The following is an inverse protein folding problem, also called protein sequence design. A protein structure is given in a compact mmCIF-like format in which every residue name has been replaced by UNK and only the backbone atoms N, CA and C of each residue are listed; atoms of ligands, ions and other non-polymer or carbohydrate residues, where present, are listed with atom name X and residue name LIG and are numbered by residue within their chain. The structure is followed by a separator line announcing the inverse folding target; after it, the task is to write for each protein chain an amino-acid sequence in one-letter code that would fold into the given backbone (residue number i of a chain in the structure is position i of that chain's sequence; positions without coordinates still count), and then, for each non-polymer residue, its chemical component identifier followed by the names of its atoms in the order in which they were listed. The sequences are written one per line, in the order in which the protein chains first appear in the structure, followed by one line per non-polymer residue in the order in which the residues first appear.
data_IF_455266984764
#
_entry.id   IF_455266984764
#
_cell.length_a   1.000
_cell.length_b   1.000
_cell.length_c   1.000
_cell.angle_alpha   90.00
_cell.angle_beta   90.00
_cell.angle_gamma   90.00
#
_symmetry.space_group_name_H-M   'P 1'
#
loop_
_entity.id
_entity.type
_entity.pdbx_description
1 polymer ?
#
# COMPACT_ATOMS: atom_id res chain seq x y z
N UNK A 1 -69.40 9.27 19.55
CA UNK A 1 -70.27 7.80 18.92
C UNK A 1 -70.31 6.90 20.84
N UNK A 2 -71.39 6.58 20.38
CA UNK A 2 -72.06 5.79 21.46
C UNK A 2 -71.82 4.31 21.92
N UNK A 3 -70.76 3.96 23.19
CA UNK A 3 -71.00 2.79 23.19
C UNK A 3 -72.61 2.36 23.18
N UNK A 4 -72.87 1.59 23.11
CA UNK A 4 -74.10 -0.15 23.47
C UNK A 4 -74.03 -0.33 24.44
N UNK A 5 -74.45 -0.28 25.55
CA UNK A 5 -74.33 -0.61 26.87
C UNK A 5 -75.41 -1.60 27.11
N UNK A 6 -75.27 -2.94 26.68
CA UNK A 6 -76.59 -4.10 26.26
C UNK A 6 -76.71 -4.64 27.50
N UNK A 7 -77.93 -4.11 28.13
CA UNK A 7 -78.26 -4.78 29.20
C UNK A 7 -79.08 -5.87 29.27
N UNK A 8 -78.82 -6.81 29.35
CA UNK A 8 -79.15 -8.59 29.48
C UNK A 8 -80.37 -8.75 30.54
N UNK A 9 -80.74 -7.83 31.30
CA UNK A 9 -81.75 -8.23 32.37
C UNK A 9 -83.12 -7.97 32.06
N UNK A 10 -82.88 -7.59 30.53
CA UNK A 10 -84.95 -7.56 30.36
C UNK A 10 -84.91 -8.02 29.15
N UNK A 11 -84.89 -9.42 29.33
CA UNK A 11 -85.82 -10.63 28.36
C UNK A 11 -85.85 -11.98 28.56
N UNK A 12 -86.46 -12.27 29.85
CA UNK A 12 -86.59 -13.84 29.85
C UNK A 12 -87.90 -13.83 29.80
N UNK A 13 -88.74 -14.04 28.50
CA UNK A 13 -90.25 -14.73 29.22
C UNK A 13 -90.05 -16.32 29.61
N UNK A 14 -91.04 -15.97 30.61
CA UNK A 14 -90.81 -17.58 31.68
C UNK A 14 -91.37 -18.74 30.55
N UNK A 15 -90.54 -19.61 29.89
CA UNK A 15 -90.87 -20.72 29.32
C UNK A 15 -91.47 -21.35 30.29
N UNK A 16 -92.78 -21.91 30.20
CA UNK A 16 -92.91 -23.69 31.24
C UNK A 16 -92.50 -24.72 30.10
N UNK A 17 -91.51 -25.31 30.84
CA UNK A 17 -90.62 -26.15 30.14
C UNK A 17 -91.94 -27.58 30.40
N UNK A 18 -92.29 -28.31 30.01
CA UNK A 18 -93.02 -29.67 29.89
C UNK A 18 -91.74 -31.07 30.29
N UNK A 19 -92.39 -31.10 31.20
CA UNK A 19 -91.40 -32.34 31.65
C UNK A 19 -91.47 -33.34 30.74
N UNK A 20 -90.61 -33.69 29.77
CA UNK A 20 -90.68 -34.97 28.78
C UNK A 20 -90.01 -35.91 29.96
N UNK A 21 -90.73 -37.24 30.27
CA UNK A 21 -90.53 -38.48 31.15
C UNK A 21 -88.95 -38.33 30.34
N UNK A 22 -87.78 -38.04 31.55
CA UNK A 22 -86.66 -39.04 31.71
C UNK A 22 -86.46 -40.95 31.84
N UNK A 23 -86.62 -41.19 30.51
CA UNK A 23 -86.52 -42.71 30.90
C UNK A 23 -85.18 -42.77 31.70
N UNK A 24 -85.79 -43.86 32.94
CA UNK A 24 -84.71 -44.48 34.36
C UNK A 24 -83.55 -44.49 33.86
N UNK A 25 -82.95 -44.36 33.75
CA UNK A 25 -81.31 -45.13 33.46
C UNK A 25 -81.77 -46.26 34.46
N UNK A 26 -81.79 -47.80 33.77
CA UNK A 26 -81.07 -48.53 34.96
C UNK A 26 -80.42 -48.45 36.18
N UNK A 27 -81.11 -49.04 36.86
CA UNK A 27 -80.02 -48.65 38.09
C UNK A 27 -78.71 -50.37 38.13
N UNK A 28 -77.54 -49.78 37.78
CA UNK A 28 -76.15 -50.40 38.05
C UNK A 28 -76.21 -51.53 38.71
N UNK A 29 -76.75 -52.86 38.40
CA UNK A 29 -76.51 -53.62 39.66
C UNK A 29 -75.32 -54.05 40.45
N UNK A 30 -74.75 -53.88 41.46
CA UNK A 30 -73.11 -53.82 42.04
C UNK A 30 -72.72 -55.39 41.17
N UNK A 31 -72.82 -54.82 39.68
CA UNK A 31 -72.00 -56.01 38.73
C UNK A 31 -70.47 -55.68 39.02
N UNK A 32 -69.36 -56.42 38.83
CA UNK A 32 -67.81 -56.26 38.79
C UNK A 32 -67.33 -55.08 38.18
N UNK A 33 -66.93 -54.39 39.24
CA UNK A 33 -66.44 -52.62 38.98
C UNK A 33 -64.93 -53.28 37.93
N UNK A 34 -64.32 -53.84 37.84
CA UNK A 34 -63.20 -54.03 37.45
C UNK A 34 -62.72 -53.51 35.74
N UNK A 35 -64.00 -54.10 34.54
CA UNK A 35 -63.63 -53.14 33.74
C UNK A 35 -64.03 -51.52 33.69
N UNK A 36 -64.66 -50.65 34.73
CA UNK A 36 -64.09 -49.14 34.84
C UNK A 36 -62.58 -49.05 35.23
N UNK A 37 -62.21 -49.97 36.61
CA UNK A 37 -60.96 -49.18 36.64
C UNK A 37 -60.14 -50.06 35.38
N UNK A 38 -60.07 -51.13 35.41
CA UNK A 38 -59.33 -51.39 33.62
C UNK A 38 -59.01 -50.66 32.67
N UNK A 39 -60.64 -49.77 32.55
CA UNK A 39 -60.33 -48.90 31.87
C UNK A 39 -60.03 -47.67 31.74
N UNK A 40 -60.25 -47.04 33.27
CA UNK A 40 -59.45 -45.40 33.97
C UNK A 40 -57.92 -45.86 33.90
N UNK A 41 -57.42 -47.37 33.98
CA UNK A 41 -55.66 -47.92 33.88
C UNK A 41 -55.36 -47.20 32.72
N UNK A 42 -56.03 -48.28 31.74
CA UNK A 42 -55.48 -48.36 29.87
C UNK A 42 -55.65 -46.62 29.61
N UNK A 43 -56.74 -45.88 30.11
CA UNK A 43 -56.67 -44.76 29.66
C UNK A 43 -55.97 -43.42 29.94
N UNK A 44 -55.36 -44.07 31.35
CA UNK A 44 -54.23 -43.27 32.10
C UNK A 44 -52.51 -43.67 31.51
N UNK A 45 -52.63 -44.98 31.14
CA UNK A 45 -51.45 -44.99 30.56
C UNK A 45 -51.03 -44.56 29.14
N UNK A 46 -52.06 -44.95 28.13
CA UNK A 46 -52.65 -43.84 27.09
C UNK A 46 -51.91 -42.52 26.90
N UNK A 47 -52.49 -41.91 27.71
CA UNK A 47 -51.87 -40.33 28.18
C UNK A 47 -50.42 -40.30 28.33
N UNK A 48 -50.23 -41.47 29.69
CA UNK A 48 -48.94 -41.02 30.14
C UNK A 48 -48.01 -41.50 29.23
N UNK A 49 -48.11 -42.13 28.13
CA UNK A 49 -47.38 -42.37 26.64
C UNK A 49 -47.21 -41.14 25.53
N UNK A 50 -48.46 -41.04 25.77
CA UNK A 50 -48.55 -39.34 25.13
C UNK A 50 -47.95 -38.32 25.19
N UNK A 51 -48.10 -38.45 26.62
CA UNK A 51 -47.09 -37.03 27.37
C UNK A 51 -45.74 -37.39 27.41
N UNK A 52 -45.43 -38.54 27.44
CA UNK A 52 -43.90 -39.07 27.75
C UNK A 52 -43.16 -38.68 26.07
N UNK A 53 -44.06 -39.31 24.88
CA UNK A 53 -43.60 -39.04 23.50
C UNK A 53 -43.44 -37.51 23.08
N UNK A 54 -44.32 -36.43 23.87
CA UNK A 54 -44.31 -35.44 23.50
C UNK A 54 -43.28 -34.08 24.46
N UNK A 55 -42.85 -34.90 25.57
CA UNK A 55 -41.39 -34.49 26.59
C UNK A 55 -40.61 -35.23 25.62
N UNK A 56 -40.10 -36.12 25.00
CA UNK A 56 -39.00 -36.28 24.33
C UNK A 56 -38.94 -35.62 23.25
N UNK A 57 -39.73 -35.64 22.39
CA UNK A 57 -39.87 -34.91 21.24
C UNK A 57 -39.65 -33.25 21.36
N UNK A 58 -40.31 -32.65 22.29
CA UNK A 58 -39.73 -31.21 22.80
C UNK A 58 -38.16 -30.95 23.36
N UNK A 59 -37.77 -32.06 23.97
CA UNK A 59 -36.22 -32.03 24.63
C UNK A 59 -35.65 -32.03 23.30
N UNK A 60 -36.01 -33.16 22.18
CA UNK A 60 -34.76 -32.99 20.92
C UNK A 60 -35.44 -32.20 20.70
N UNK A 61 -36.38 -30.95 20.17
CA UNK A 61 -36.34 -29.76 19.63
C UNK A 61 -35.30 -28.54 19.79
N UNK A 62 -35.31 -28.68 21.57
CA UNK A 62 -34.59 -27.63 22.26
C UNK A 62 -33.32 -28.01 22.23
N UNK A 63 -32.77 -29.23 22.16
CA UNK A 63 -31.12 -29.19 21.61
C UNK A 63 -31.38 -29.38 20.43
N UNK A 64 -31.58 -29.69 19.38
CA UNK A 64 -31.55 -28.87 17.73
C UNK A 64 -31.34 -27.43 17.74
N UNK A 65 -32.62 -26.82 18.55
CA UNK A 65 -32.82 -25.24 18.47
C UNK A 65 -31.32 -24.66 19.19
N UNK A 66 -30.81 -25.35 20.27
CA UNK A 66 -29.44 -24.98 21.02
C UNK A 66 -28.60 -25.04 20.20
N UNK A 67 -28.22 -26.54 19.38
CA UNK A 67 -27.25 -26.64 18.26
C UNK A 67 -27.13 -26.03 17.11
N UNK A 68 -28.21 -25.51 16.77
CA UNK A 68 -28.42 -24.08 15.99
C UNK A 68 -27.86 -22.85 15.97
N UNK A 69 -28.15 -22.33 17.32
CA UNK A 69 -27.61 -21.38 18.00
C UNK A 69 -26.21 -20.88 18.28
N UNK A 70 -25.59 -22.30 18.77
CA UNK A 70 -24.28 -22.44 18.84
C UNK A 70 -23.68 -22.49 17.19
N UNK A 71 -23.82 -23.17 16.49
CA UNK A 71 -23.72 -22.98 15.18
C UNK A 71 -23.34 -21.54 14.36
N UNK A 72 -24.64 -21.33 14.51
CA UNK A 72 -25.02 -19.17 14.24
C UNK A 72 -23.96 -18.55 15.01
N UNK A 73 -23.49 -18.83 16.30
CA UNK A 73 -22.63 -18.04 17.17
C UNK A 73 -21.42 -18.15 16.35
N UNK A 74 -20.72 -19.40 15.83
CA UNK A 74 -19.54 -20.04 15.86
C UNK A 74 -19.21 -19.40 14.07
N UNK A 75 -20.28 -19.64 13.19
CA UNK A 75 -20.04 -18.74 12.04
C UNK A 75 -20.02 -17.26 11.75
N UNK A 76 -20.93 -16.63 12.94
CA UNK A 76 -20.58 -15.04 13.21
C UNK A 76 -18.79 -14.94 14.06
N UNK A 77 -18.54 -16.19 14.63
CA UNK A 77 -17.34 -15.96 14.71
C UNK A 77 -15.85 -16.07 13.40
N UNK A 78 -16.65 -17.06 12.77
CA UNK A 78 -15.68 -17.50 11.76
C UNK A 78 -15.61 -15.82 11.22
N UNK A 79 -16.76 -15.47 10.34
CA UNK A 79 -17.04 -14.45 9.70
C UNK A 79 -16.90 -13.23 10.31
N UNK A 80 -16.15 -12.99 11.40
CA UNK A 80 -15.16 -11.83 12.10
C UNK A 80 -13.96 -11.63 11.87
N UNK A 81 -13.43 -13.27 11.35
CA UNK A 81 -12.64 -13.71 11.78
C UNK A 81 -11.83 -13.53 10.04
N UNK A 82 -12.65 -13.97 9.19
CA UNK A 82 -12.44 -13.67 7.79
C UNK A 82 -12.57 -12.20 7.79
N UNK A 83 -13.35 -11.70 7.98
CA UNK A 83 -13.25 -9.69 7.62
C UNK A 83 -11.81 -9.54 8.62
N UNK A 84 -11.24 -9.50 9.79
CA UNK A 84 -9.95 -9.47 10.13
C UNK A 84 -8.74 -9.71 9.16
N UNK A 85 -9.42 -10.84 8.28
CA UNK A 85 -8.21 -11.71 7.93
C UNK A 85 -7.98 -10.16 6.28
N UNK A 86 -9.22 -10.06 6.10
CA UNK A 86 -9.08 -9.61 4.75
C UNK A 86 -8.77 -7.76 4.38
N UNK A 87 -8.86 -7.48 5.84
CA UNK A 87 -8.58 -5.80 6.36
C UNK A 87 -7.07 -5.97 6.93
N UNK A 88 -6.19 -7.40 7.03
CA UNK A 88 -5.16 -7.73 7.47
C UNK A 88 -4.36 -7.28 5.88
N UNK A 89 -5.49 -8.08 4.59
CA UNK A 89 -4.50 -8.28 3.19
C UNK A 89 -4.89 -6.91 2.50
N UNK A 90 -5.47 -6.18 3.07
CA UNK A 90 -6.09 -4.44 2.11
C UNK A 90 -4.64 -3.58 3.11
N UNK A 91 -4.33 -3.87 4.29
CA UNK A 91 -2.97 -3.25 4.74
C UNK A 91 -1.81 -3.54 4.43
N UNK A 92 -1.48 -5.39 3.81
CA UNK A 92 -0.69 -5.83 3.10
C UNK A 92 -0.31 -4.95 2.12
N UNK A 93 -1.72 -4.75 1.13
CA UNK A 93 -1.07 -4.24 -0.33
C UNK A 93 -0.86 -2.78 -0.31
N UNK A 94 -1.64 -2.21 0.46
CA UNK A 94 -1.30 -0.83 1.42
C UNK A 94 0.07 -0.22 1.50
N UNK A 95 0.74 -0.98 2.12
CA UNK A 95 2.57 -0.65 2.47
C UNK A 95 3.10 -1.72 1.75
N UNK A 96 2.46 -2.28 0.63
CA UNK A 96 3.83 -3.37 -0.54
C UNK A 96 3.71 -1.44 -1.44
N UNK A 97 2.42 -0.99 -1.21
CA UNK A 97 2.08 0.01 -2.77
C UNK A 97 2.96 1.63 -2.21
N UNK A 98 3.53 1.46 -0.79
CA UNK A 98 4.14 2.80 -0.17
C UNK A 98 5.29 1.97 -0.58
N UNK A 99 5.61 1.02 -0.21
CA UNK A 99 7.13 0.26 -0.16
C UNK A 99 8.06 0.54 -1.84
N UNK A 100 6.84 0.40 -2.84
CA UNK A 100 6.92 0.46 -4.29
C UNK A 100 6.77 1.84 -4.57
N UNK A 101 6.48 2.53 -4.16
CA UNK A 101 6.76 4.27 -4.21
C UNK A 101 7.81 5.05 -3.91
N UNK A 102 8.53 4.32 -2.48
CA UNK A 102 9.67 4.64 -2.33
C UNK A 102 11.16 4.05 -2.84
N UNK A 103 10.88 2.60 -3.29
CA UNK A 103 11.75 1.92 -4.47
C UNK A 103 11.61 3.13 -5.68
N UNK A 104 10.59 3.02 -6.12
CA UNK A 104 11.06 3.91 -7.40
C UNK A 104 11.97 5.42 -7.13
N UNK A 105 11.84 5.78 -6.41
CA UNK A 105 12.53 7.08 -6.09
C UNK A 105 13.82 7.06 -5.83
N UNK A 106 14.05 5.89 -5.16
CA UNK A 106 15.08 5.14 -5.22
C UNK A 106 16.18 4.86 -6.11
N UNK A 107 15.34 4.42 -7.38
CA UNK A 107 15.89 4.13 -8.86
C UNK A 107 15.60 5.13 -9.09
N UNK A 108 15.02 6.28 -9.54
CA UNK A 108 15.17 7.46 -10.01
C UNK A 108 16.08 8.18 -9.80
N UNK A 109 16.36 8.78 -8.55
CA UNK A 109 17.51 9.65 -7.90
C UNK A 109 18.73 9.07 -7.87
N UNK A 110 19.20 9.47 -9.00
CA UNK A 110 21.32 9.12 -8.90
C UNK A 110 21.72 10.14 -7.34
N UNK A 111 22.36 9.55 -6.70
CA UNK A 111 23.07 10.35 -5.33
C UNK A 111 24.41 11.12 -5.69
N UNK A 112 23.88 12.74 -5.80
CA UNK A 112 24.93 13.13 -5.60
C UNK A 112 26.78 13.08 -5.21
N UNK A 113 27.06 12.77 -4.70
CA UNK A 113 28.26 11.78 -3.92
C UNK A 113 28.43 11.19 -5.27
N UNK A 114 28.15 10.42 -5.98
CA UNK A 114 28.79 9.56 -6.81
C UNK A 114 28.65 9.97 -8.78
N UNK A 115 27.60 11.48 -8.45
CA UNK A 115 27.86 11.83 -9.69
C UNK A 115 29.50 12.83 -8.98
N UNK A 116 29.58 13.84 -7.73
CA UNK A 116 30.91 14.23 -7.63
C UNK A 116 32.22 13.70 -7.64
N UNK A 117 31.88 12.00 -6.85
CA UNK A 117 32.92 11.44 -7.33
C UNK A 117 33.13 10.77 -8.18
N UNK A 118 32.43 11.10 -9.56
CA UNK A 118 32.56 10.61 -10.76
C UNK A 118 33.15 12.03 -11.78
N UNK A 119 32.60 12.79 -11.54
CA UNK A 119 33.46 14.14 -11.99
C UNK A 119 35.02 14.45 -11.12
N UNK A 120 35.19 13.92 -10.06
CA UNK A 120 36.40 14.33 -9.64
C UNK A 120 37.61 13.11 -10.18
N UNK A 121 37.24 11.90 -10.15
CA UNK A 121 37.61 11.11 -10.54
C UNK A 121 38.24 11.32 -12.39
N UNK A 122 37.43 12.00 -13.24
CA UNK A 122 37.58 12.85 -14.59
C UNK A 122 38.09 13.62 -14.42
N UNK A 123 38.47 14.62 -13.63
CA UNK A 123 38.98 15.87 -13.42
C UNK A 123 40.38 15.67 -14.32
N UNK A 124 41.41 16.42 -15.39
CA UNK A 124 42.29 16.61 -15.40
C UNK A 124 43.16 17.44 -14.39
N UNK A 125 43.84 16.99 -14.53
CA UNK A 125 44.99 17.25 -12.74
C UNK A 125 45.33 19.12 -12.97
N UNK A 126 44.83 19.77 -14.46
CA UNK A 126 44.79 20.60 -15.20
C UNK A 126 43.48 21.93 -15.06
N UNK A 127 42.80 21.14 -14.77
CA UNK A 127 41.26 21.56 -14.66
C UNK A 127 40.94 21.88 -12.85
N UNK A 128 40.03 23.38 -12.51
CA UNK A 128 40.14 23.05 -11.18
C UNK A 128 38.51 23.54 -11.23
N UNK A 129 37.56 22.83 -10.62
CA UNK A 129 35.64 22.93 -10.73
C UNK A 129 35.94 24.12 -9.35
N UNK A 130 35.43 25.00 -9.68
CA UNK A 130 35.13 26.25 -8.53
C UNK A 130 33.47 26.01 -7.96
N UNK A 131 32.67 25.68 -9.24
CA UNK A 131 31.50 25.82 -8.18
C UNK A 131 30.45 24.63 -9.41
N UNK A 132 29.63 24.26 -9.08
CA UNK A 132 28.55 22.68 -9.36
C UNK A 132 27.51 23.22 -8.82
N UNK A 133 26.31 23.16 -10.14
CA UNK A 133 25.17 23.65 -9.55
C UNK A 133 24.13 22.65 -10.49
N UNK A 134 22.85 22.02 -10.08
CA UNK A 134 21.55 22.03 -10.43
C UNK A 134 20.79 22.49 -11.14
N UNK A 135 20.39 22.52 -12.65
CA UNK A 135 19.84 23.12 -13.37
C UNK A 135 18.68 22.22 -13.53
N UNK A 136 17.65 22.67 -13.40
CA UNK A 136 15.92 21.56 -13.86
C UNK A 136 15.67 22.28 -15.29
N UNK A 137 16.01 21.55 -16.04
CA UNK A 137 15.32 21.93 -17.59
C UNK A 137 13.76 21.32 -17.30
N UNK A 138 12.85 22.00 -16.86
CA UNK A 138 11.21 21.86 -18.02
C UNK A 138 11.32 22.06 -19.20
N UNK A 139 11.34 20.94 -20.25
CA UNK A 139 10.82 21.71 -21.47
C UNK A 139 9.46 22.32 -21.66
N UNK A 140 9.38 23.20 -22.11
CA UNK A 140 8.24 23.61 -22.63
C UNK A 140 7.42 23.06 -23.08
N UNK A 141 6.07 23.02 -22.06
CA UNK A 141 4.85 22.00 -23.19
C UNK A 141 4.60 22.40 -24.08
N UNK A 142 5.02 21.84 -25.24
CA UNK A 142 4.56 21.64 -26.78
C UNK A 142 3.23 21.05 -27.03
N UNK A 143 2.12 20.04 -26.04
CA UNK A 143 1.22 19.62 -26.06
C UNK A 143 0.94 19.54 -24.73
N UNK A 144 -0.37 20.35 -24.05
CA UNK A 144 -0.50 19.82 -23.15
C UNK A 144 -1.42 18.61 -22.58
N UNK A 145 -1.36 17.33 -23.12
CA UNK A 145 -1.50 16.03 -23.11
C UNK A 145 -0.32 15.23 -22.97
N UNK A 146 1.35 15.94 -22.96
CA UNK A 146 2.60 15.44 -22.65
C UNK A 146 2.98 16.31 -20.93
N UNK A 147 2.42 15.01 -19.77
CA UNK A 147 3.36 15.41 -18.73
C UNK A 147 4.72 15.87 -19.32
N UNK A 148 5.67 17.49 -18.94
CA UNK A 148 7.47 17.42 -19.85
C UNK A 148 7.86 16.59 -18.55
N UNK A 149 8.79 15.37 -19.68
CA UNK A 149 9.28 14.76 -18.76
C UNK A 149 10.72 16.04 -17.99
N UNK A 150 11.32 16.51 -17.00
CA UNK A 150 12.00 17.18 -16.52
C UNK A 150 13.08 16.61 -16.25
N UNK A 151 14.07 16.75 -17.38
CA UNK A 151 15.61 15.97 -17.42
C UNK A 151 16.24 17.40 -16.14
N UNK A 152 16.75 16.05 -15.35
CA UNK A 152 18.08 17.15 -14.61
C UNK A 152 19.47 17.13 -14.90
N UNK A 153 20.11 18.20 -14.66
CA UNK A 153 20.85 18.72 -15.63
C UNK A 153 21.99 19.47 -14.21
N UNK A 154 23.45 19.50 -14.72
CA UNK A 154 24.20 20.22 -13.92
C UNK A 154 25.50 21.06 -14.89
N UNK A 155 25.65 22.42 -14.01
CA UNK A 155 26.78 22.96 -14.44
C UNK A 155 27.46 23.02 -13.81
N UNK A 156 28.57 23.21 -14.38
CA UNK A 156 29.86 22.91 -14.22
C UNK A 156 30.78 24.09 -14.30
N UNK A 157 31.24 25.03 -13.42
CA UNK A 157 32.09 26.15 -13.62
C UNK A 157 33.03 26.29 -12.92
N UNK A 158 34.33 26.53 -13.47
CA UNK A 158 35.81 26.15 -13.02
C UNK A 158 36.72 26.93 -14.24
N UNK A 159 38.07 27.21 -13.62
CA UNK A 159 39.05 27.33 -14.20
C UNK A 159 39.96 26.38 -15.49
N UNK A 160 40.47 27.15 -15.98
CA UNK A 160 41.93 25.82 -16.63
C UNK A 160 43.01 27.05 -16.95
N UNK A 161 43.99 26.37 -17.76
CA UNK A 161 44.92 26.87 -17.89
C UNK A 161 45.21 26.92 -19.54
N UNK A 162 44.31 26.24 -20.45
CA UNK A 162 44.42 26.01 -21.67
C UNK A 162 42.53 25.59 -22.23
N UNK A 163 42.73 26.13 -23.55
CA UNK A 163 40.62 26.14 -23.69
C UNK A 163 41.37 24.62 -24.68
N UNK A 164 42.12 23.68 -24.38
CA UNK A 164 42.54 22.37 -25.28
C UNK A 164 41.94 21.43 -23.93
N UNK A 165 42.29 21.88 -22.56
CA UNK A 165 42.18 21.33 -21.24
C UNK A 165 40.57 20.95 -21.13
N UNK A 166 40.01 22.25 -21.19
CA UNK A 166 38.71 22.25 -21.18
C UNK A 166 37.73 21.50 -22.26
N UNK A 167 38.22 21.25 -23.19
CA UNK A 167 37.77 20.37 -24.32
C UNK A 167 38.13 19.05 -24.21
N UNK A 168 39.42 18.86 -23.53
CA UNK A 168 39.67 17.55 -23.24
C UNK A 168 38.80 16.97 -21.73
N UNK A 169 39.04 18.18 -20.79
CA UNK A 169 37.76 17.61 -19.84
C UNK A 169 36.54 17.76 -20.32
N UNK A 170 35.83 18.43 -21.34
CA UNK A 170 34.65 18.01 -21.79
C UNK A 170 34.15 16.61 -22.69
N UNK A 171 35.20 15.76 -22.95
CA UNK A 171 35.23 14.29 -23.81
C UNK A 171 35.33 13.19 -22.67
N UNK A 172 36.39 13.60 -21.34
CA UNK A 172 36.25 12.95 -20.68
C UNK A 172 34.68 12.75 -19.69
N UNK A 173 33.84 13.59 -19.35
CA UNK A 173 32.84 13.43 -19.29
C UNK A 173 31.24 13.38 -20.06
N UNK A 174 31.43 13.43 -20.98
CA UNK A 174 31.07 12.58 -22.23
C UNK A 174 31.32 11.15 -22.57
N UNK A 175 32.59 10.49 -21.31
CA UNK A 175 32.39 8.99 -21.41
C UNK A 175 31.90 8.64 -20.20
N UNK A 176 31.35 9.41 -19.59
CA UNK A 176 30.44 9.23 -17.57
C UNK A 176 29.24 8.29 -18.39
N UNK A 177 29.19 7.35 -17.34
CA UNK A 177 27.95 6.28 -17.52
C UNK A 177 26.78 7.06 -16.66
N UNK A 178 27.16 8.32 -16.01
CA UNK A 178 26.23 8.71 -15.08
C UNK A 178 25.57 10.46 -15.97
N UNK A 179 26.16 10.33 -16.51
CA UNK A 179 26.14 11.93 -17.93
C UNK A 179 25.67 11.76 -19.03
N UNK A 180 24.23 12.50 -19.84
CA UNK A 180 24.32 11.57 -21.16
C UNK A 180 25.16 12.68 -21.82
N UNK A 181 25.95 11.91 -23.04
CA UNK A 181 27.06 11.98 -23.72
C UNK A 181 26.81 13.38 -24.82
N UNK A 182 25.55 13.12 -25.41
CA UNK A 182 25.35 13.95 -26.31
C UNK A 182 24.88 15.64 -25.40
N UNK A 183 24.49 15.18 -24.23
CA UNK A 183 24.24 16.54 -23.77
C UNK A 183 25.58 17.77 -22.86
N UNK A 184 26.29 17.05 -23.02
CA UNK A 184 27.97 17.36 -22.65
C UNK A 184 28.01 19.00 -23.32
N UNK A 185 27.95 19.87 -23.35
CA UNK A 185 28.08 20.88 -23.83
C UNK A 185 28.99 22.01 -22.87
N UNK A 186 30.28 22.90 -23.93
CA UNK A 186 30.87 23.95 -23.45
C UNK A 186 29.43 25.32 -23.59
N UNK A 187 29.25 25.50 -22.65
CA UNK A 187 28.51 26.84 -22.93
C UNK A 187 28.87 28.40 -22.70
N UNK A 188 29.72 28.27 -22.01
CA UNK A 188 31.08 29.80 -21.77
C UNK A 188 32.54 29.27 -21.68
N UNK A 189 33.50 30.05 -22.31
CA UNK A 189 34.88 29.85 -22.04
C UNK A 189 35.31 31.15 -22.40
N UNK A 190 36.04 31.68 -21.92
CA UNK A 190 36.49 32.86 -21.35
C UNK A 190 37.93 33.16 -21.00
N UNK A 191 38.40 33.73 -21.42
CA UNK A 191 39.83 34.21 -20.87
C UNK A 191 39.67 35.25 -19.88
N UNK A 192 40.50 35.37 -18.41
CA UNK A 192 40.76 35.99 -18.02
C UNK A 192 41.77 37.34 -18.30
N UNK A 193 40.77 38.54 -18.22
CA UNK A 193 41.50 40.20 -18.46
C UNK A 193 42.98 40.29 -17.99
N UNK A 194 43.53 39.93 -16.68
CA UNK A 194 44.34 39.51 -15.58
C UNK A 194 45.47 38.55 -15.87
N UNK A 195 46.91 39.14 -15.76
CA UNK A 195 48.02 37.87 -16.19
C UNK A 195 47.71 37.38 -14.72
N UNK A 196 48.09 35.61 -14.69
CA UNK A 196 48.14 34.62 -13.33
C UNK A 196 49.30 35.47 -12.82
N UNK A 197 49.38 35.69 -11.67
CA UNK A 197 50.70 36.12 -10.68
C UNK A 197 51.40 34.51 -9.84
N UNK A 198 52.48 34.07 -10.54
CA UNK A 198 52.76 33.08 -10.64
C UNK A 198 53.26 33.20 -8.69
N UNK A 199 53.71 34.27 -7.92
CA UNK A 199 53.15 34.14 -6.55
C UNK A 199 52.33 33.42 -5.66
N UNK A 200 50.93 33.83 -6.00
CA UNK A 200 50.24 33.66 -5.32
C UNK A 200 48.55 32.65 -5.86
N UNK A 201 49.14 32.64 -7.25
CA UNK A 201 48.12 31.76 -7.36
C UNK A 201 48.54 30.40 -8.39
N UNK A 202 50.07 30.59 -8.16
CA UNK A 202 50.82 29.36 -8.95
C UNK A 202 51.14 29.35 -10.74
N UNK A 203 51.31 28.64 -11.26
CA UNK A 203 51.63 28.50 -12.41
C UNK A 203 51.04 27.12 -13.14
N UNK A 204 50.48 27.58 -14.31
CA UNK A 204 50.22 26.70 -15.19
C UNK A 204 51.50 25.42 -15.58
N UNK A 205 51.42 24.11 -15.57
CA UNK A 205 52.36 23.22 -15.91
C UNK A 205 52.82 22.51 -17.09
N UNK A 206 54.00 23.50 -17.68
CA UNK A 206 54.32 23.33 -19.10
C UNK A 206 54.76 24.65 -19.38
N UNK A 207 54.52 25.80 -18.93
CA UNK A 207 54.64 27.39 -19.43
C UNK A 207 56.21 27.29 -19.05
N UNK A 208 57.01 28.14 -20.31
CA UNK A 208 58.07 28.38 -19.78
C UNK A 208 58.22 29.59 -19.25
N UNK A 209 59.49 29.36 -18.10
CA UNK A 209 59.81 30.65 -16.82
C UNK A 209 59.41 32.07 -18.04
N UNK A 210 58.61 32.91 -17.64
CA UNK A 210 58.97 34.04 -17.90
C UNK A 210 57.86 34.41 -19.02
N UNK A 211 56.82 33.56 -20.23
CA UNK A 211 55.55 33.85 -20.37
C UNK A 211 54.47 34.40 -19.67
N UNK A 212 53.75 35.06 -20.26
CA UNK A 212 51.97 35.32 -19.74
C UNK A 212 51.39 34.23 -19.61
N UNK A 213 50.79 33.52 -18.25
CA UNK A 213 49.50 32.77 -18.32
C UNK A 213 48.35 33.44 -17.98
N UNK A 214 47.63 32.89 -18.57
CA UNK A 214 46.42 33.97 -18.18
C UNK A 214 45.34 32.21 -17.87
N UNK A 215 44.32 32.47 -17.22
CA UNK A 215 43.08 31.87 -16.62
C UNK A 215 42.10 31.51 -17.53
N UNK A 216 41.08 30.99 -17.75
CA UNK A 216 40.02 30.83 -18.69
C UNK A 216 39.11 29.73 -17.78
N UNK A 217 38.24 31.05 -17.55
CA UNK A 217 36.54 30.17 -16.51
C UNK A 217 35.98 29.87 -17.63
N UNK A 218 35.60 28.72 -17.28
CA UNK A 218 34.68 27.99 -17.88
C UNK A 218 33.11 26.93 -17.78
N UNK A 219 32.50 27.59 -18.02
CA UNK A 219 30.76 26.97 -18.07
C UNK A 219 30.53 25.43 -18.93
N UNK A 220 30.50 24.21 -18.13
CA UNK A 220 29.85 23.18 -18.81
C UNK A 220 28.74 22.59 -18.39
N UNK A 221 28.06 22.80 -19.16
CA UNK A 221 26.62 21.93 -19.30
C UNK A 221 26.30 20.45 -19.12
N UNK A 222 25.46 19.61 -18.58
CA UNK A 222 25.28 18.58 -19.28
C UNK A 222 23.92 17.81 -18.57
N UNK A 223 23.25 16.95 -19.24
CA UNK A 223 21.76 16.44 -18.54
C UNK A 223 22.55 15.16 -17.85
N UNK A 224 22.14 14.51 -16.30
CA UNK A 224 21.80 13.77 -15.57
C UNK A 224 21.72 12.71 -16.34
N UNK A 225 22.00 10.87 -16.77
CA UNK A 225 21.33 10.16 -17.45
C UNK A 225 20.10 9.38 -16.95
N UNK A 226 18.90 9.10 -17.45
CA UNK A 226 17.27 8.62 -17.23
C UNK A 226 18.13 7.15 -16.89
N UNK A 227 18.79 6.51 -17.07
CA UNK A 227 19.35 5.11 -16.71
C UNK A 227 19.18 5.05 -14.95
N UNK A 228 18.35 4.06 -14.44
CA UNK A 228 17.94 3.81 -13.31
C UNK A 228 19.16 3.24 -12.32
N UNK A 229 18.84 3.46 -11.04
CA UNK A 229 20.65 3.04 -10.57
C UNK A 229 20.79 1.90 -10.46
N UNK A 230 19.46 1.08 -10.55
CA UNK A 230 19.75 -0.67 -10.16
C UNK A 230 20.62 -0.92 -11.43
N UNK A 231 20.53 -0.44 -12.49
CA UNK A 231 21.18 -0.47 -13.85
C UNK A 231 22.79 -0.05 -13.34
N UNK A 232 22.82 0.72 -12.86
CA UNK A 232 24.29 1.61 -12.48
C UNK A 232 24.71 1.29 -11.56
N UNK A 233 24.58 -0.13 -10.28
CA UNK A 233 24.96 -0.48 -9.13
C UNK A 233 26.77 -0.60 -9.27
N UNK A 234 27.46 -0.95 -10.41
CA UNK A 234 28.97 -1.66 -10.35
C UNK A 234 29.31 -0.33 -10.61
N UNK A 235 29.04 0.58 -11.42
CA UNK A 235 29.36 1.96 -11.29
C UNK A 235 28.91 3.07 -9.98
N UNK A 236 28.09 2.65 -9.50
CA UNK A 236 28.05 2.94 -7.77
C UNK A 236 28.73 2.77 -7.06
N UNK A 237 28.93 1.49 -7.14
CA UNK A 237 29.61 0.57 -6.09
C UNK A 237 31.56 1.60 -6.52
N UNK A 238 32.11 1.59 -7.49
CA UNK A 238 33.00 2.22 -8.20
C UNK A 238 33.13 3.52 -7.53
N UNK A 239 32.28 4.56 -7.57
CA UNK A 239 32.14 5.46 -7.14
C UNK A 239 32.04 5.72 -5.30
N UNK A 240 31.99 4.76 -4.68
CA UNK A 240 32.07 4.95 -3.63
C UNK A 240 30.86 4.42 -3.11
N UNK A 241 29.52 4.95 -3.39
CA UNK A 241 28.31 4.77 -3.08
C UNK A 241 28.21 3.91 -2.12
N UNK A 242 28.76 3.01 -1.31
CA UNK A 242 28.36 2.03 -0.13
C UNK A 242 27.05 1.92 0.05
N UNK A 243 26.30 2.90 0.81
CA UNK A 243 25.03 3.00 1.46
C UNK A 243 24.37 2.72 0.17
N UNK A 244 24.02 2.93 -0.68
CA UNK A 244 23.07 2.77 -1.77
C UNK A 244 22.70 1.71 -2.30
N UNK A 245 24.42 1.18 -2.71
CA UNK A 245 24.46 -0.52 -3.14
C UNK A 245 23.94 -1.38 -2.83
N UNK A 246 24.10 -1.39 -0.96
CA UNK A 246 23.91 -2.29 -0.07
C UNK A 246 22.38 -2.38 0.14
N UNK A 247 21.74 -1.13 -0.06
CA UNK A 247 19.80 -0.90 -0.43
C UNK A 247 19.39 -1.87 -1.27
N UNK A 248 20.38 -1.01 -2.58
CA UNK A 248 19.80 -1.53 -3.84
C UNK A 248 19.98 -3.40 -4.12
N UNK A 249 21.03 -3.93 -3.58
CA UNK A 249 21.29 -5.65 -3.29
C UNK A 249 20.30 -5.70 -2.20
N UNK A 250 19.89 -5.30 -1.40
CA UNK A 250 18.61 -6.11 -0.69
C UNK A 250 17.45 -5.84 -0.84
N UNK A 251 17.33 -4.76 -2.01
CA UNK A 251 15.99 -4.54 -2.64
C UNK A 251 16.13 -5.68 -4.04
N UNK A 252 17.23 -5.80 -4.57
CA UNK A 252 17.40 -7.41 -5.37
C UNK A 252 16.99 -8.29 -5.00
N UNK A 253 18.01 -8.47 -3.73
CA UNK A 253 17.54 -9.94 -3.07
C UNK A 253 15.98 -10.53 -2.69
N UNK A 254 15.40 -9.20 -2.25
CA UNK A 254 13.82 -9.25 -1.86
C UNK A 254 12.93 -9.26 -3.42
N UNK A 255 13.69 -9.33 -4.41
CA UNK A 255 12.90 -9.29 -5.79
C UNK A 255 11.99 -8.04 -5.87
N UNK A 256 12.34 -7.20 -5.55
CA UNK A 256 11.55 -5.94 -5.52
C UNK A 256 11.78 -5.10 -6.99
N UNK A 257 12.93 -5.33 -7.33
CA UNK A 257 13.76 -4.74 -8.43
C UNK A 257 14.66 -5.94 -9.19
N UNK A 258 14.54 -6.18 -10.64
CA UNK A 258 15.21 -6.74 -10.74
C UNK A 258 16.96 -6.65 -11.34
#
# INVERSE_FOLDING_TARGET
MYGLDINFLKDREVRVFEAKPRARGGGVAPGDRKPLIFGGAAALAFLALVGGYLAVTKNQVNQLQARSAALDAETAQLQSQLQEISGIQGQIDLVRSEINAFVTVFNEILPWSALLQDIRTRTPARVQIVSLSETTTTPEATDPNVVPESSEGISINGVACSYDEINDFALVLQRSPLLQSETVAISQAQQQPTLLDPQTQGRCPGTAVGDPDFLIDYTIGANITDTPASQLVDELERQGTVGLVTRLQALREKGVIE
#
